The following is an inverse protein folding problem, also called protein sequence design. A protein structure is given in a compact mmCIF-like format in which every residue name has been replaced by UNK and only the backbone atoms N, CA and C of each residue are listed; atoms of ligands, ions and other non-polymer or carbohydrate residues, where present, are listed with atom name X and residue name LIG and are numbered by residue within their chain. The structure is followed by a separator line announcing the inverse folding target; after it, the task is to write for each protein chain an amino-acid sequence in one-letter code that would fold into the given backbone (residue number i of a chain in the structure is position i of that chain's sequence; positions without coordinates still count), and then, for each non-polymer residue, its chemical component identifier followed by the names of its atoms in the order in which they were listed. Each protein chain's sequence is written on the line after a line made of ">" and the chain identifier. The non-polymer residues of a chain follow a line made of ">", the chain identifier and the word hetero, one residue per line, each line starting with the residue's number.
data_IF_229805592922
#
_entry.id   IF_229805592922
#
_cell.length_a   1.000
_cell.length_b   1.000
_cell.length_c   1.000
_cell.angle_alpha   90.00
_cell.angle_beta   90.00
_cell.angle_gamma   90.00
#
_symmetry.space_group_name_H-M   'P 1'
#
loop_
_entity.id
_entity.type
_entity.pdbx_description
1 polymer ?
#
# COMPACT_ATOMS: atom_id res chain seq x y z
N UNK A 1 -14.11 -17.20 -21.49
CA UNK A 1 -13.94 -17.39 -20.09
C UNK A 1 -14.06 -16.07 -19.31
N UNK A 2 -14.90 -15.85 -18.66
CA UNK A 2 -15.48 -14.88 -17.75
C UNK A 2 -14.35 -14.93 -16.21
N UNK A 3 -13.55 -14.84 -15.86
CA UNK A 3 -13.55 -14.71 -14.50
C UNK A 3 -14.07 -13.56 -13.83
N UNK A 4 -14.87 -14.41 -13.21
CA UNK A 4 -15.60 -13.27 -12.17
C UNK A 4 -14.73 -12.59 -11.10
N UNK A 5 -14.45 -11.38 -10.97
CA UNK A 5 -14.06 -10.39 -9.89
C UNK A 5 -15.50 -10.81 -8.70
N UNK A 6 -14.53 -11.25 -7.84
CA UNK A 6 -15.28 -11.46 -6.73
C UNK A 6 -15.13 -10.29 -5.59
N UNK A 7 -15.77 -9.34 -5.53
CA UNK A 7 -15.14 -8.64 -4.37
C UNK A 7 -15.21 -8.90 -3.28
N UNK A 8 -13.97 -8.64 -3.12
CA UNK A 8 -13.42 -8.90 -1.60
C UNK A 8 -13.59 -7.38 -0.91
N UNK A 9 -14.69 -7.55 -0.15
CA UNK A 9 -14.79 -6.48 1.36
C UNK A 9 -13.92 -5.40 1.38
N UNK A 10 -15.05 -4.17 1.07
CA UNK A 10 -14.20 -2.91 1.18
C UNK A 10 -14.28 -3.29 2.80
N UNK A 11 -13.68 -3.55 3.63
CA UNK A 11 -13.85 -3.69 5.06
C UNK A 11 -13.41 -1.51 5.44
N UNK A 12 -14.05 -1.33 5.83
CA UNK A 12 -14.12 0.01 6.38
C UNK A 12 -14.57 0.09 8.25
N UNK A 13 -14.28 0.90 8.94
CA UNK A 13 -12.71 1.78 8.97
C UNK A 13 -12.54 0.84 10.59
N UNK A 14 -11.05 0.98 10.64
CA UNK A 14 -10.78 0.57 12.21
C UNK A 14 -9.77 1.58 12.49
N UNK A 15 -10.79 2.12 13.88
CA UNK A 15 -10.42 3.31 14.48
C UNK A 15 -8.84 3.93 14.52
N UNK A 16 -8.73 5.40 14.42
CA UNK A 16 -7.87 6.37 15.02
C UNK A 16 -6.96 5.94 16.42
N UNK A 17 -5.74 5.65 15.49
CA UNK A 17 -4.39 5.77 17.32
C UNK A 17 -3.30 4.79 16.32
N UNK A 18 -1.99 5.52 16.38
CA UNK A 18 -0.95 5.80 15.94
C UNK A 18 -0.50 5.38 14.73
N UNK A 19 -1.04 3.80 14.02
CA UNK A 19 -0.88 3.53 13.20
C UNK A 19 -1.60 4.09 11.89
N UNK A 20 -1.37 4.61 11.27
CA UNK A 20 -1.88 5.91 10.36
C UNK A 20 -2.38 4.46 9.36
N UNK A 21 -1.78 3.23 8.71
CA UNK A 21 -1.50 2.29 7.81
C UNK A 21 -1.99 0.91 8.51
N UNK A 22 -3.29 0.25 7.70
CA UNK A 22 -3.61 -1.19 7.93
C UNK A 22 -2.24 -1.55 7.34
N UNK A 23 -2.17 -3.21 8.14
CA UNK A 23 -1.17 -4.09 7.44
C UNK A 23 -1.37 -4.44 5.92
N UNK A 24 -2.07 -4.02 5.10
CA UNK A 24 -2.30 -4.43 3.83
C UNK A 24 -1.82 -3.30 3.82
N UNK A 25 -2.35 -1.84 3.39
CA UNK A 25 -1.31 -0.53 2.93
C UNK A 25 -0.24 -0.68 3.59
N UNK A 26 0.29 -1.30 4.37
CA UNK A 26 1.86 -1.34 4.73
C UNK A 26 2.65 -2.21 3.65
N UNK A 27 1.93 -3.21 4.04
CA UNK A 27 2.85 -4.07 2.98
C UNK A 27 2.60 -3.78 1.02
N UNK A 28 1.64 -3.02 0.94
CA UNK A 28 1.66 -2.67 -0.45
C UNK A 28 2.62 -1.32 -0.56
N UNK A 29 2.83 -0.22 0.45
CA UNK A 29 3.35 0.65 0.58
C UNK A 29 5.14 -0.02 0.59
N UNK A 30 5.46 -0.83 1.27
CA UNK A 30 6.42 -1.58 1.36
C UNK A 30 7.16 -2.05 -0.08
N UNK A 31 6.29 -2.59 -0.74
CA UNK A 31 6.99 -3.25 -2.25
C UNK A 31 6.88 -1.83 -3.01
N UNK A 32 6.42 -0.94 -2.66
CA UNK A 32 6.07 0.29 -3.52
C UNK A 32 7.91 0.91 -3.30
N UNK A 33 7.96 1.14 -1.56
CA UNK A 33 9.73 1.48 -1.41
C UNK A 33 10.80 0.43 -2.51
N UNK A 34 10.00 -0.74 -2.57
CA UNK A 34 11.08 -1.15 -3.45
C UNK A 34 11.78 -1.00 -4.17
N UNK A 35 10.49 -0.18 -5.10
CA UNK A 35 10.60 0.03 -6.65
C UNK A 35 9.83 -0.57 -7.44
N UNK A 36 9.21 -1.48 -6.85
CA UNK A 36 7.95 -2.61 -7.62
C UNK A 36 6.46 -1.69 -8.11
N UNK A 37 6.30 -1.93 -9.80
CA UNK A 37 5.52 -1.34 -10.41
C UNK A 37 3.95 -2.23 -9.57
N UNK A 38 2.82 -1.34 -9.82
CA UNK A 38 2.06 -1.79 -9.34
C UNK A 38 1.29 -3.53 -10.03
N UNK A 39 2.05 -4.33 -10.78
CA UNK A 39 1.70 -5.50 -11.41
C UNK A 39 2.97 -6.41 -10.46
N UNK A 40 3.75 -5.72 -10.05
CA UNK A 40 4.54 -6.75 -9.65
C UNK A 40 3.95 -6.44 -7.94
N UNK A 41 3.71 -5.90 -7.31
CA UNK A 41 3.48 -5.66 -6.10
C UNK A 41 2.19 -6.36 -6.11
N UNK A 42 1.18 -6.71 -6.49
CA UNK A 42 0.25 -7.58 -7.18
C UNK A 42 0.65 -8.81 -7.28
N UNK A 43 1.70 -9.09 -7.58
CA UNK A 43 2.37 -10.61 -7.73
C UNK A 43 2.70 -11.12 -6.41
N UNK A 44 3.39 -9.86 -5.98
CA UNK A 44 4.43 -10.39 -4.35
C UNK A 44 3.24 -10.80 -3.22
N UNK A 45 1.97 -9.69 -3.36
CA UNK A 45 1.15 -9.78 -2.41
C UNK A 45 -0.26 -10.69 -2.31
N UNK A 46 -0.15 -11.54 -4.27
CA UNK A 46 -1.00 -12.20 -4.44
C UNK A 46 -2.82 -11.72 -4.73
N UNK A 47 -2.39 -10.31 -5.04
CA UNK A 47 -3.65 -9.19 -5.59
C UNK A 47 -3.77 -8.70 -6.42
N UNK A 48 -5.02 -8.78 -7.20
CA UNK A 48 -4.75 -7.47 -9.01
C UNK A 48 -3.65 -6.08 -8.73
N UNK A 49 -3.75 -5.87 -9.81
CA UNK A 49 -3.16 -4.68 -9.88
C UNK A 49 -4.23 -3.56 -9.36
N UNK A 50 -5.08 -3.81 -9.93
CA UNK A 50 -6.68 -2.53 -9.68
C UNK A 50 -6.31 -2.58 -8.48
N UNK A 51 -6.42 -3.72 -7.28
CA UNK A 51 -6.71 -3.82 -5.88
C UNK A 51 -5.38 -2.79 -5.34
N UNK A 52 -4.27 -3.67 -5.90
CA UNK A 52 -2.93 -2.43 -5.53
C UNK A 52 -3.19 -0.65 -5.92
N UNK A 53 -3.47 -0.31 -6.64
CA UNK A 53 -3.95 0.69 -6.87
C UNK A 53 -5.15 1.62 -5.90
N UNK A 54 -6.14 0.87 -5.52
CA UNK A 54 -7.06 1.02 -4.61
C UNK A 54 -6.35 1.24 -3.40
N UNK A 55 -5.78 0.54 -2.48
CA UNK A 55 -4.84 0.59 -1.69
C UNK A 55 -3.59 1.89 -1.66
N UNK A 56 -3.01 1.91 -2.74
CA UNK A 56 -1.84 3.19 -3.28
C UNK A 56 -3.02 4.07 -2.77
N UNK A 57 -3.61 4.73 -3.37
CA UNK A 57 -4.71 5.63 -3.27
C UNK A 57 -5.01 6.00 -1.86
N UNK A 58 -5.46 5.05 -0.84
CA UNK A 58 -5.91 5.32 0.66
C UNK A 58 -4.78 5.66 0.99
N UNK A 59 -3.65 4.78 1.09
CA UNK A 59 -2.39 5.39 1.39
C UNK A 59 -1.99 6.51 1.55
N UNK A 60 -1.93 7.05 0.45
CA UNK A 60 -1.84 8.57 0.11
C UNK A 60 -2.64 9.44 0.71
N UNK A 61 -3.87 9.23 0.31
CA UNK A 61 -5.11 10.17 1.34
C UNK A 61 -4.76 9.76 2.89
N UNK A 62 -4.19 8.80 3.30
CA UNK A 62 -3.97 8.54 4.89
C UNK A 62 -2.79 9.71 5.32
N UNK A 63 -1.50 9.57 4.43
CA UNK A 63 -0.27 10.31 4.57
C UNK A 63 -0.37 11.39 4.23
N UNK A 64 -1.39 11.94 3.33
CA UNK A 64 -1.12 13.50 2.82
C UNK A 64 -0.30 13.41 1.39
N UNK A 65 -0.08 12.30 0.51
CA UNK A 65 0.88 12.52 -0.11
C UNK A 65 -0.22 12.80 -1.57
N UNK A 66 0.34 13.43 -2.10
CA UNK A 66 0.27 13.57 -3.91
C UNK A 66 0.56 12.67 -4.59
N UNK A 67 1.90 12.01 -4.57
CA UNK A 67 2.49 11.15 -5.58
C UNK A 67 2.88 9.75 -4.61
N UNK A 68 2.79 8.64 -5.26
CA UNK A 68 3.49 7.72 -4.50
C UNK A 68 4.82 7.45 -3.98
N UNK A 69 5.85 8.30 -4.89
CA UNK A 69 7.02 8.94 -4.07
C UNK A 69 7.31 9.55 -3.11
N UNK A 70 5.74 10.53 -2.59
CA UNK A 70 6.05 11.29 -1.80
C UNK A 70 5.25 10.46 -0.11
N UNK A 71 4.32 9.88 -0.73
CA UNK A 71 3.81 8.76 0.17
C UNK A 71 4.59 7.56 0.94
N UNK A 72 5.94 7.25 0.31
CA UNK A 72 7.70 6.51 0.60
C UNK A 72 8.22 7.27 1.38
N UNK A 73 8.42 8.33 1.31
CA UNK A 73 9.22 9.85 1.76
C UNK A 73 8.48 9.78 2.90
N UNK A 74 7.27 10.16 3.04
CA UNK A 74 6.46 10.46 4.04
C UNK A 74 6.62 9.18 5.16
N UNK A 75 6.11 7.96 4.81
CA UNK A 75 6.42 7.07 5.23
C UNK A 75 7.71 6.72 6.52
N UNK A 76 8.66 6.89 5.32
CA UNK A 76 10.12 6.53 5.97
C UNK A 76 10.12 7.77 6.94
N UNK A 77 9.77 8.91 7.00
CA UNK A 77 9.99 10.48 7.88
C UNK A 77 9.00 10.13 8.80
N UNK A 78 7.99 9.35 8.52
CA UNK A 78 7.13 9.09 10.28
C UNK A 78 7.58 7.84 10.92
N UNK A 79 8.50 7.01 10.46
CA UNK A 79 9.20 5.78 10.60
C UNK A 79 8.35 4.61 10.56
N UNK A 80 6.69 4.71 9.71
CA UNK A 80 5.68 3.78 9.14
C UNK A 80 6.72 2.42 8.34
N UNK A 81 8.18 2.85 7.46
CA UNK A 81 9.00 2.12 6.84
C UNK A 81 10.23 2.00 7.82
N UNK A 82 10.96 0.86 7.50
CA UNK A 82 11.99 0.76 7.91
C UNK A 82 12.88 0.74 6.86
N UNK A 83 13.85 1.92 6.89
CA UNK A 83 15.23 1.62 5.59
C UNK A 83 15.62 0.44 5.43
N UNK A 84 15.60 -0.60 4.59
CA UNK A 84 15.99 -2.18 4.58
C UNK A 84 17.69 -1.17 3.82
N UNK A 85 18.54 -1.37 5.35
CA UNK A 85 20.05 -1.31 5.08
C UNK A 85 20.22 -2.44 4.03
N UNK A 86 20.85 -2.42 2.86
CA UNK A 86 21.13 -3.70 2.45
C UNK A 86 22.93 -4.26 2.85
N UNK A 87 22.47 -5.61 3.51
CA UNK A 87 23.35 -5.94 3.93
C UNK A 87 25.00 -6.35 3.17
#
# INVERSE_FOLDING_TARGET
>A
AARGGIPVEAAAPAVAGPDVLTPRERGVLEQVAHGHTNRQVGAVLFISEKTVSVHLSRVMAKLGASSRTEAVSIAYSRGLLIPQVPA
#
